data_IF_376006284519
#
_entry.id   IF_376006284519
#
_cell.length_a   1.000
_cell.length_b   1.000
_cell.length_c   1.000
_cell.angle_alpha   90.00
_cell.angle_beta   90.00
_cell.angle_gamma   90.00
#
_symmetry.space_group_name_H-M   'P 1'
#
loop_
_entity.id
_entity.type
_entity.pdbx_description
1 polymer ?
#
# COMPACT_ATOMS: atom_id res chain seq x y z
N UNK A 1 -14.47 -0.16 11.78
CA UNK A 1 -14.19 -1.30 11.18
C UNK A 1 -12.66 -1.32 10.80
N UNK A 2 -12.02 -1.94 9.89
CA UNK A 2 -10.52 -2.48 10.43
C UNK A 2 -10.44 -3.28 8.85
N UNK A 3 -8.81 -2.92 8.13
CA UNK A 3 -9.13 -4.00 7.13
C UNK A 3 -7.83 -4.69 8.01
N UNK A 4 -8.52 -6.23 7.67
CA UNK A 4 -7.35 -7.37 8.07
C UNK A 4 -5.65 -7.33 7.20
N UNK A 5 -6.36 -6.55 6.19
CA UNK A 5 -5.29 -6.49 5.39
C UNK A 5 -4.19 -5.37 5.44
N UNK A 6 -4.47 -4.70 6.36
CA UNK A 6 -3.55 -3.26 6.67
C UNK A 6 -3.04 -2.70 5.38
N UNK A 7 -3.69 -2.84 4.65
CA UNK A 7 -3.72 -2.10 3.44
C UNK A 7 -4.45 -0.82 3.61
N UNK A 8 -4.04 0.76 3.40
CA UNK A 8 -4.69 1.83 3.60
C UNK A 8 -6.10 2.32 2.61
N UNK A 9 -5.95 1.62 1.38
CA UNK A 9 -6.07 2.15 0.10
C UNK A 9 -7.34 0.69 -0.32
N UNK A 10 -7.36 -0.31 0.61
CA UNK A 10 -8.29 -1.36 0.65
C UNK A 10 -9.84 -0.89 0.05
N UNK A 11 -10.40 -1.46 -0.22
CA UNK A 11 -12.15 -1.42 -0.58
C UNK A 11 -12.36 -2.71 -0.51
N UNK A 12 -11.61 -4.42 0.00
CA UNK A 12 -12.58 -5.40 -0.34
C UNK A 12 -13.45 -5.57 0.72
N UNK A 13 -14.34 -5.66 0.71
CA UNK A 13 -15.45 -5.94 1.92
C UNK A 13 -14.93 -7.44 2.66
N UNK A 14 -14.46 -8.20 1.97
CA UNK A 14 -14.15 -9.60 2.61
C UNK A 14 -12.78 -9.46 3.75
N UNK A 15 -12.00 -8.30 3.43
CA UNK A 15 -11.06 -7.75 4.23
C UNK A 15 -10.91 -7.38 5.20
N UNK A 16 -12.85 -6.41 5.74
CA UNK A 16 -13.01 -5.59 6.45
C UNK A 16 -14.13 -6.36 7.66
N UNK A 17 -13.50 -5.73 9.08
CA UNK A 17 -14.41 -6.30 10.10
C UNK A 17 -14.82 -5.18 11.05
N UNK A 18 -16.17 -5.64 11.28
CA UNK A 18 -16.69 -4.34 11.84
C UNK A 18 -15.94 -4.49 13.07
N UNK A 19 -16.20 -3.37 13.97
CA UNK A 19 -15.39 -3.38 15.14
C UNK A 19 -15.88 -2.31 16.50
N UNK A 20 -15.28 -1.54 17.04
CA UNK A 20 -14.83 -0.91 17.77
C UNK A 20 -13.55 -0.24 17.61
N UNK A 21 -13.46 1.46 17.45
CA UNK A 21 -12.55 1.98 17.34
C UNK A 21 -11.18 1.49 18.36
N UNK A 22 -11.20 0.96 19.61
CA UNK A 22 -10.49 0.67 20.55
C UNK A 22 -9.98 -1.05 20.21
N UNK A 23 -10.57 -1.77 19.67
CA UNK A 23 -10.21 -2.83 18.87
C UNK A 23 -9.23 -2.66 18.04
N UNK A 24 -9.46 -1.32 17.15
CA UNK A 24 -8.62 -1.43 15.71
C UNK A 24 -7.56 -0.41 16.67
N UNK A 25 -7.52 0.59 17.54
CA UNK A 25 -6.01 1.15 18.40
C UNK A 25 -5.38 -0.40 18.28
N UNK A 26 -5.95 -0.89 19.50
CA UNK A 26 -5.11 -2.44 19.91
C UNK A 26 -4.24 -3.45 18.81
N UNK A 27 -4.66 -3.37 17.72
CA UNK A 27 -4.77 -4.13 16.85
C UNK A 27 -3.23 -3.54 15.90
N UNK A 28 -3.37 -2.16 15.23
CA UNK A 28 -2.49 -0.98 14.87
C UNK A 28 -1.23 -0.95 16.15
N UNK A 29 -1.51 -1.05 16.93
CA UNK A 29 -0.34 -0.66 17.82
C UNK A 29 0.38 -2.33 17.65
N UNK A 30 -0.38 -3.91 17.78
CA UNK A 30 0.31 -4.71 18.16
C UNK A 30 1.05 -4.92 16.45
N UNK A 31 0.72 -4.70 15.53
CA UNK A 31 1.54 -4.84 13.97
C UNK A 31 1.91 -3.68 13.07
N UNK A 32 1.85 -2.30 13.37
CA UNK A 32 2.54 -1.86 12.84
C UNK A 32 4.33 -1.59 12.79
N UNK A 33 4.99 -2.80 13.94
CA UNK A 33 6.39 -2.89 13.67
C UNK A 33 6.35 -3.87 13.11
N UNK A 34 5.79 -4.25 12.61
CA UNK A 34 5.87 -5.98 11.72
C UNK A 34 6.72 -5.20 10.24
N UNK A 35 7.78 -5.53 9.51
CA UNK A 35 8.38 -4.41 8.35
C UNK A 35 7.48 -5.37 7.32
N UNK A 36 6.75 -6.44 6.83
CA UNK A 36 5.96 -7.06 6.05
C UNK A 36 4.85 -6.63 6.06
N UNK A 37 4.64 -5.60 7.28
CA UNK A 37 2.84 -5.30 7.25
C UNK A 37 3.06 -3.86 6.27
N UNK A 38 1.73 -3.62 5.64
CA UNK A 38 1.70 -2.54 4.67
C UNK A 38 1.67 -1.51 5.64
N UNK A 39 1.71 -1.68 7.30
CA UNK A 39 1.89 -0.90 8.45
C UNK A 39 2.97 0.06 8.49
N UNK A 40 4.11 -1.05 7.78
CA UNK A 40 5.28 -0.11 7.81
C UNK A 40 5.56 0.21 6.60
N UNK A 41 4.89 1.14 6.13
CA UNK A 41 5.03 2.16 4.69
C UNK A 41 5.45 2.76 5.41
N UNK A 42 6.87 3.36 4.50
CA UNK A 42 7.01 4.70 5.15
C UNK A 42 6.62 5.90 3.94
N UNK A 43 6.10 5.65 3.19
CA UNK A 43 5.47 6.93 2.66
C UNK A 43 3.95 7.30 3.08
N UNK A 44 3.86 6.86 4.03
CA UNK A 44 2.61 6.92 4.90
C UNK A 44 1.20 6.12 4.86
N UNK A 45 0.35 6.37 5.11
CA UNK A 45 -1.15 5.76 4.78
C UNK A 45 -1.67 6.03 3.55
N UNK A 46 -1.07 7.18 2.61
CA UNK A 46 -1.94 7.05 1.34
C UNK A 46 -0.74 7.14 0.37
N UNK A 47 0.43 6.71 0.61
CA UNK A 47 1.73 7.10 0.10
C UNK A 47 1.95 5.79 -1.19
N UNK A 48 1.92 4.26 -0.47
CA UNK A 48 1.84 3.85 -1.92
C UNK A 48 1.10 4.10 -3.70
N UNK A 49 -0.08 4.22 -2.64
CA UNK A 49 -1.24 4.20 -3.40
C UNK A 49 -1.21 5.46 -4.40
N UNK A 50 -0.60 6.89 -4.06
CA UNK A 50 0.25 8.21 -4.42
C UNK A 50 0.79 7.77 -5.76
N UNK A 51 1.84 6.95 -5.08
CA UNK A 51 2.67 6.62 -6.09
C UNK A 51 3.01 5.75 -7.11
N UNK A 52 1.89 4.46 -6.64
CA UNK A 52 1.37 3.79 -7.86
C UNK A 52 0.32 4.81 -9.27
N UNK A 53 -0.29 5.66 -8.35
CA UNK A 53 -1.42 6.94 -9.44
C UNK A 53 -0.18 7.41 -10.22
N UNK A 54 1.05 7.96 -9.87
CA UNK A 54 1.98 8.68 -10.19
C UNK A 54 2.26 8.48 -10.97
N UNK A 55 3.27 6.57 -10.92
CA UNK A 55 3.50 5.95 -12.24
C UNK A 55 2.50 5.78 -13.93
N UNK A 56 1.67 5.10 -13.52
CA UNK A 56 0.34 5.58 -14.26
C UNK A 56 0.30 6.55 -15.04
N UNK A 57 0.38 7.62 -14.36
CA UNK A 57 -0.25 8.97 -14.90
C UNK A 57 0.88 9.57 -15.51
N UNK A 58 1.90 9.35 -15.03
CA UNK A 58 3.38 9.16 -16.07
C UNK A 58 3.50 8.45 -17.05
N UNK A 59 3.21 7.37 -16.96
CA UNK A 59 3.45 6.59 -18.36
C UNK A 59 2.35 6.55 -19.45
N UNK A 60 0.68 6.98 -18.67
CA UNK A 60 0.34 7.40 -19.79
C UNK A 60 0.78 9.06 -20.46
N UNK A 61 1.45 9.85 -19.85
CA UNK A 61 1.63 10.94 -20.30
C UNK A 61 2.94 10.95 -21.48
N UNK A 62 3.42 9.53 -21.30
CA UNK A 62 4.73 9.40 -21.94
C UNK A 62 3.95 8.80 -23.67
N UNK A 63 3.03 8.01 -23.30
CA UNK A 63 2.29 7.52 -24.71
C UNK A 63 3.12 5.85 -24.21
N UNK A 64 3.68 5.62 -23.19
CA UNK A 64 4.35 4.04 -22.93
C UNK A 64 2.58 2.76 -22.95
N UNK A 65 3.84 2.13 -23.32
CA UNK A 65 2.80 0.63 -23.38
C UNK A 65 2.36 -0.17 -22.10
N UNK A 66 1.45 -0.59 -22.13
CA UNK A 66 0.54 -1.21 -20.92
C UNK A 66 2.00 -2.15 -19.95
N UNK A 67 3.08 -2.55 -20.75
CA UNK A 67 4.10 -3.03 -20.39
C UNK A 67 4.79 -2.07 -19.92
N UNK A 68 5.10 -1.24 -20.02
CA UNK A 68 6.40 0.11 -19.58
C UNK A 68 5.38 0.29 -18.23
N UNK A 69 4.23 0.73 -18.35
CA UNK A 69 3.18 1.01 -17.57
C UNK A 69 3.19 0.48 -16.42
N UNK A 70 3.17 -0.92 -16.55
CA UNK A 70 3.06 -2.42 -15.27
C UNK A 70 4.57 -1.91 -14.73
N UNK A 71 6.23 -1.71 -15.10
CA UNK A 71 7.14 -2.16 -14.50
C UNK A 71 7.46 -0.59 -13.92
N UNK A 72 6.79 0.31 -14.17
CA UNK A 72 6.50 1.69 -13.51
C UNK A 72 5.96 1.56 -12.36
N UNK A 73 5.32 0.81 -11.76
CA UNK A 73 4.01 0.05 -10.85
C UNK A 73 4.85 -0.54 -10.40
N UNK A 74 5.83 -1.84 -10.57
CA UNK A 74 6.32 -2.18 -9.65
C UNK A 74 8.11 -1.65 -9.25
N UNK A 75 8.46 -1.00 -10.02
CA UNK A 75 9.21 0.37 -9.61
C UNK A 75 8.97 0.92 -8.49
N UNK A 76 8.07 1.35 -8.21
CA UNK A 76 7.19 2.21 -7.44
C UNK A 76 6.97 1.44 -6.09
N UNK A 77 6.03 0.28 -6.69
CA UNK A 77 5.85 -0.29 -5.19
C UNK A 77 7.29 -1.03 -4.51
N UNK A 78 8.60 -1.80 -4.96
CA UNK A 78 9.51 -1.56 -5.05
C UNK A 78 10.64 -0.79 -3.91
N UNK A 79 10.34 0.30 -4.28
CA UNK A 79 11.38 1.96 -4.15
C UNK A 79 11.68 2.27 -2.76
N UNK A 80 10.65 1.29 -1.37
CA UNK A 80 10.28 1.85 -0.09
C UNK A 80 9.82 1.01 0.43
N UNK A 81 10.17 -0.82 -0.07
CA UNK A 81 9.95 -1.55 1.50
C UNK A 81 11.11 -1.43 2.11
N UNK A 82 10.90 -1.08 3.04
CA UNK A 82 12.06 -1.03 4.29
C UNK A 82 12.83 -2.31 4.47
N UNK A 83 12.53 -3.33 3.72
CA UNK A 83 13.78 -4.22 3.91
C UNK A 83 13.67 -4.98 2.24
N UNK A 84 13.66 -4.03 0.90
CA UNK A 84 13.87 -4.94 -0.22
C UNK A 84 15.10 -5.75 -0.17
N UNK A 85 14.40 -7.50 0.36
CA UNK A 85 15.39 -8.76 0.11
C UNK A 85 14.97 -8.66 -1.64
N UNK A 86 15.91 -8.55 -2.47
CA UNK A 86 16.14 -9.14 -3.72
C UNK A 86 16.18 -10.16 -3.82
#
# INVERSE_FOLDING_TARGET
MLCQCDFAGCVNPAHMRLGANAVNRTEHQLRRRDLASPLADVYGPAGRTRAIAAAIRTGLARGDDPDSIEELIRCAEAARLPLTLW
#
